data_IF_733733037591
#
_entry.id   IF_733733037591
#
_cell.length_a   1.000
_cell.length_b   1.000
_cell.length_c   1.000
_cell.angle_alpha   90.00
_cell.angle_beta   90.00
_cell.angle_gamma   90.00
#
_symmetry.space_group_name_H-M   'P 1'
#
loop_
_entity.id
_entity.type
_entity.pdbx_description
1 polymer ?
#
# COMPACT_ATOMS: atom_id res chain seq x y z
N UNK A 1 -8.40 -22.72 -25.46
CA UNK A 1 -8.59 -21.67 -26.01
C UNK A 1 -9.43 -20.70 -25.37
N UNK A 2 -10.70 -21.05 -25.08
CA UNK A 2 -11.15 -19.97 -24.24
C UNK A 2 -10.71 -18.88 -23.45
N UNK A 3 -10.17 -19.76 -22.37
CA UNK A 3 -9.52 -18.85 -21.29
C UNK A 3 -8.71 -17.67 -21.86
N UNK A 4 -7.95 -17.97 -22.66
CA UNK A 4 -6.84 -16.66 -23.32
C UNK A 4 -7.50 -15.61 -23.77
N UNK A 5 -8.94 -16.32 -24.42
CA UNK A 5 -10.14 -15.59 -25.63
C UNK A 5 -10.47 -14.79 -24.60
N UNK A 6 -10.59 -14.85 -23.28
CA UNK A 6 -11.79 -14.54 -22.10
C UNK A 6 -11.15 -13.07 -22.09
N UNK A 7 -9.94 -13.22 -21.34
CA UNK A 7 -8.96 -12.48 -20.71
C UNK A 7 -8.47 -11.14 -22.23
N UNK A 8 -8.21 -11.84 -23.60
CA UNK A 8 -8.19 -10.75 -24.86
C UNK A 8 -9.26 -9.85 -25.03
N UNK A 9 -10.39 -10.50 -24.51
CA UNK A 9 -11.10 -9.57 -24.66
C UNK A 9 -12.10 -8.25 -23.21
N UNK A 10 -10.82 -8.31 -22.52
CA UNK A 10 -11.17 -7.78 -20.87
C UNK A 10 -10.05 -6.24 -20.89
N UNK A 11 -10.78 -5.02 -20.39
CA UNK A 11 -9.27 -4.00 -20.45
C UNK A 11 -9.92 -3.93 -18.54
N UNK A 12 -10.70 -4.93 -18.08
CA UNK A 12 -10.54 -4.83 -16.27
C UNK A 12 -11.13 -6.20 -15.81
N UNK A 13 -11.54 -6.06 -14.38
CA UNK A 13 -11.97 -7.10 -14.39
C UNK A 13 -13.71 -7.10 -14.28
N UNK A 14 -13.95 -6.81 -13.91
CA UNK A 14 -15.60 -6.26 -14.72
C UNK A 14 -16.09 -7.37 -15.63
N UNK A 15 -15.00 -6.50 -17.04
CA UNK A 15 -15.40 -7.26 -18.47
C UNK A 15 -14.79 -8.63 -18.44
N UNK A 16 -13.74 -8.65 -17.48
CA UNK A 16 -13.62 -10.54 -17.21
C UNK A 16 -14.88 -11.16 -17.13
N UNK A 17 -15.39 -10.79 -15.84
CA UNK A 17 -16.60 -11.63 -15.18
C UNK A 17 -17.79 -11.58 -16.55
N UNK A 18 -17.71 -10.45 -17.07
CA UNK A 18 -19.03 -10.51 -18.29
C UNK A 18 -18.46 -11.26 -19.31
N UNK A 19 -17.39 -11.69 -19.33
CA UNK A 19 -16.51 -12.69 -20.72
C UNK A 19 -16.61 -13.88 -20.27
N UNK A 20 -16.79 -14.10 -18.90
CA UNK A 20 -17.30 -15.73 -18.33
C UNK A 20 -18.60 -15.77 -17.84
N UNK A 21 -19.56 -15.00 -18.45
CA UNK A 21 -20.94 -15.53 -17.94
C UNK A 21 -21.47 -16.76 -18.35
N UNK A 22 -21.13 -16.68 -20.10
CA UNK A 22 -21.38 -18.35 -20.70
C UNK A 22 -20.68 -19.41 -20.58
N UNK A 23 -19.65 -19.38 -19.80
CA UNK A 23 -18.63 -20.44 -19.51
C UNK A 23 -19.29 -21.91 -18.49
N UNK A 24 -19.07 -22.82 -18.79
CA UNK A 24 -18.99 -23.45 -17.62
C UNK A 24 -18.16 -23.37 -16.20
N UNK A 25 -18.30 -23.20 -15.17
CA UNK A 25 -17.42 -23.40 -14.17
C UNK A 25 -16.03 -23.86 -14.28
N UNK A 26 -15.59 -25.23 -14.76
CA UNK A 26 -14.04 -25.90 -15.15
C UNK A 26 -13.91 -24.84 -16.01
N UNK A 27 -14.33 -23.56 -16.98
CA UNK A 27 -13.69 -22.86 -17.78
C UNK A 27 -13.59 -21.71 -17.37
N UNK A 28 -14.73 -21.34 -16.19
CA UNK A 28 -14.58 -20.14 -15.18
C UNK A 28 -13.02 -20.36 -14.68
N UNK A 29 -12.82 -21.38 -13.49
CA UNK A 29 -11.95 -21.73 -13.32
C UNK A 29 -10.68 -21.60 -13.98
N UNK A 30 -10.57 -22.04 -15.05
CA UNK A 30 -9.51 -22.08 -16.00
C UNK A 30 -9.21 -20.66 -16.35
N UNK A 31 -9.79 -20.13 -16.74
CA UNK A 31 -9.65 -18.15 -16.98
C UNK A 31 -9.11 -17.99 -15.74
N UNK A 32 -9.81 -17.85 -14.68
CA UNK A 32 -9.05 -17.12 -13.27
C UNK A 32 -7.85 -17.59 -12.70
N UNK A 33 -7.59 -19.17 -13.08
CA UNK A 33 -6.12 -19.65 -12.97
C UNK A 33 -5.24 -18.73 -13.88
N UNK A 34 -5.69 -18.91 -15.33
CA UNK A 34 -4.71 -18.23 -16.09
C UNK A 34 -4.52 -16.74 -16.00
N UNK A 35 -5.79 -15.73 -15.75
CA UNK A 35 -5.59 -14.36 -14.83
C UNK A 35 -4.90 -13.99 -13.13
N UNK A 36 -4.68 -15.23 -12.59
CA UNK A 36 -3.83 -15.53 -11.26
C UNK A 36 -2.50 -15.63 -12.17
N UNK A 37 -2.12 -16.56 -13.17
CA UNK A 37 -0.71 -16.53 -13.57
C UNK A 37 -0.17 -15.15 -14.20
N UNK A 38 -1.16 -14.69 -15.12
CA UNK A 38 -0.64 -13.06 -15.48
C UNK A 38 -0.33 -12.39 -14.11
N UNK A 39 -1.28 -12.09 -13.76
CA UNK A 39 -1.19 -11.25 -12.35
C UNK A 39 0.21 -11.38 -11.17
N UNK A 40 0.59 -12.50 -10.62
CA UNK A 40 1.93 -13.33 -10.36
C UNK A 40 3.32 -12.81 -11.32
N UNK A 41 3.00 -12.67 -12.07
CA UNK A 41 3.88 -12.75 -13.83
C UNK A 41 3.76 -10.92 -13.63
N UNK A 42 3.12 -10.26 -13.42
CA UNK A 42 2.99 -8.75 -13.59
C UNK A 42 2.73 -7.49 -12.36
N UNK A 43 2.25 -7.86 -11.56
CA UNK A 43 2.49 -7.19 -10.47
C UNK A 43 4.12 -6.97 -10.08
N UNK A 44 4.18 -5.93 -9.73
CA UNK A 44 5.25 -5.68 -9.28
C UNK A 44 6.19 -6.50 -7.51
N UNK A 45 4.95 -6.67 -6.90
CA UNK A 45 5.39 -7.15 -5.27
C UNK A 45 5.86 -8.66 -5.47
N UNK A 46 5.00 -9.46 -7.14
CA UNK A 46 5.32 -10.67 -7.03
C UNK A 46 6.40 -10.91 -8.98
N UNK A 47 6.03 -9.99 -9.62
CA UNK A 47 7.42 -10.32 -10.67
C UNK A 47 8.58 -9.93 -10.09
N UNK A 48 8.61 -9.15 -9.14
CA UNK A 48 10.27 -9.13 -8.69
C UNK A 48 10.40 -10.33 -7.53
N UNK A 49 10.24 -10.93 -6.74
CA UNK A 49 10.13 -12.30 -5.60
C UNK A 49 9.77 -13.89 -6.73
N UNK A 50 8.90 -13.74 -7.77
CA UNK A 50 8.79 -14.95 -8.56
C UNK A 50 9.34 -14.71 -9.72
N UNK A 51 10.66 -15.92 -10.32
CA UNK A 51 11.48 -16.04 -11.48
C UNK A 51 10.35 -17.00 -12.33
N UNK A 52 9.84 -18.08 -11.83
CA UNK A 52 9.09 -18.78 -12.94
C UNK A 52 7.44 -18.67 -12.64
N UNK A 53 6.36 -18.89 -13.13
CA UNK A 53 4.99 -19.10 -12.64
C UNK A 53 4.31 -20.10 -13.47
N UNK A 54 4.47 -21.44 -13.40
CA UNK A 54 3.51 -22.44 -13.70
C UNK A 54 2.23 -23.01 -13.35
N UNK A 55 1.17 -23.08 -14.22
CA UNK A 55 -0.16 -24.02 -14.10
C UNK A 55 -0.09 -25.23 -13.68
N UNK A 56 -0.31 -25.76 -13.14
CA UNK A 56 -0.30 -26.84 -12.98
C UNK A 56 0.15 -28.25 -13.91
N UNK A 57 -0.53 -27.88 -14.85
CA UNK A 57 -0.68 -28.71 -16.24
C UNK A 57 1.16 -28.20 -16.89
N UNK A 58 1.27 -27.01 -16.74
CA UNK A 58 2.75 -26.40 -17.32
C UNK A 58 3.89 -27.35 -16.16
N UNK A 59 4.13 -27.37 -15.27
CA UNK A 59 4.97 -28.14 -14.38
C UNK A 59 5.41 -29.07 -14.90
N UNK A 60 7.25 -28.57 -15.27
CA UNK A 60 7.61 -29.89 -15.10
C UNK A 60 7.73 -31.08 -14.66
N UNK A 61 7.97 -31.98 -15.16
CA UNK A 61 7.77 -33.56 -14.53
C UNK A 61 8.61 -33.72 -13.88
N UNK A 62 10.14 -33.50 -13.73
CA UNK A 62 11.30 -33.13 -12.84
C UNK A 62 10.90 -32.48 -11.67
N UNK A 63 10.40 -31.41 -11.93
CA UNK A 63 9.87 -30.44 -10.67
C UNK A 63 8.46 -30.78 -9.81
N UNK A 64 7.79 -31.97 -10.82
CA UNK A 64 6.87 -32.59 -10.13
C UNK A 64 7.14 -33.48 -9.00
N UNK A 65 8.18 -33.93 -9.51
CA UNK A 65 8.89 -35.48 -9.00
C UNK A 65 9.63 -34.84 -7.56
N UNK A 66 10.48 -33.38 -7.84
CA UNK A 66 11.09 -32.77 -7.08
C UNK A 66 10.81 -32.39 -5.71
N UNK A 67 9.47 -32.02 -6.14
CA UNK A 67 8.37 -30.83 -5.28
C UNK A 67 7.41 -32.33 -4.52
N UNK A 68 7.63 -33.70 -4.82
CA UNK A 68 6.34 -34.53 -4.05
C UNK A 68 4.97 -34.43 -4.27
N UNK A 69 4.81 -33.26 -5.77
CA UNK A 69 3.39 -33.37 -5.63
C UNK A 69 2.99 -34.65 -7.04
N UNK A 70 1.53 -34.64 -6.98
CA UNK A 70 0.86 -35.95 -7.74
C UNK A 70 1.15 -35.37 -9.16
N UNK A 71 0.38 -36.18 -10.14
CA UNK A 71 0.72 -36.09 -11.53
C UNK A 71 -0.91 -35.53 -12.00
N UNK A 72 -1.62 -35.45 -11.16
CA UNK A 72 -2.94 -34.86 -11.57
C UNK A 72 -3.25 -33.96 -10.47
N UNK A 73 -3.82 -32.59 -10.53
CA UNK A 73 -4.32 -31.84 -9.27
C UNK A 73 -5.73 -31.93 -8.07
N UNK A 74 -5.27 -32.05 -6.98
CA UNK A 74 -5.32 -32.01 -6.01
C UNK A 74 -5.82 -30.89 -5.24
N UNK A 75 -5.87 -29.53 -5.54
CA UNK A 75 -5.55 -28.27 -5.07
C UNK A 75 -4.71 -26.98 -4.76
N UNK A 76 -3.71 -27.50 -5.81
CA UNK A 76 -2.96 -26.36 -6.13
C UNK A 76 -2.78 -26.35 -7.45
N UNK A 77 -3.77 -25.11 -8.24
CA UNK A 77 -3.69 -24.56 -9.11
C UNK A 77 -2.43 -24.40 -9.70
N UNK A 78 -1.85 -23.83 -9.08
CA UNK A 78 -0.32 -22.97 -9.80
C UNK A 78 0.95 -23.32 -9.20
N UNK A 79 2.16 -23.46 -9.30
CA UNK A 79 3.79 -23.16 -8.91
C UNK A 79 4.49 -22.18 -8.80
N UNK A 80 5.00 -21.68 -8.20
CA UNK A 80 5.79 -20.36 -8.84
C UNK A 80 7.50 -20.63 -7.96
N UNK A 81 8.33 -20.65 -8.79
CA UNK A 81 9.88 -20.77 -8.22
C UNK A 81 9.73 -19.37 -7.92
N UNK A 82 10.29 -19.24 -6.67
CA UNK A 82 11.11 -18.07 -6.40
C UNK A 82 12.33 -17.45 -7.13
N UNK A 83 12.97 -16.20 -6.77
CA UNK A 83 14.17 -15.71 -6.89
C UNK A 83 15.50 -16.48 -5.97
N UNK A 84 14.48 -17.23 -5.24
CA UNK A 84 15.65 -17.74 -4.05
C UNK A 84 16.11 -19.09 -4.09
N UNK A 85 14.86 -19.90 -5.10
CA UNK A 85 14.94 -21.47 -5.36
C UNK A 85 14.11 -21.99 -4.57
N UNK A 86 12.87 -21.25 -3.23
CA UNK A 86 12.03 -21.84 -2.73
C UNK A 86 11.26 -21.84 -3.86
N UNK A 87 9.51 -22.74 -3.02
CA UNK A 87 8.75 -22.61 -4.37
C UNK A 87 7.49 -22.00 -2.88
N UNK A 88 6.13 -21.33 -3.88
CA UNK A 88 5.14 -20.96 -3.85
C UNK A 88 4.28 -22.25 -4.24
N UNK A 89 3.26 -22.72 -3.80
CA UNK A 89 1.46 -23.06 -4.21
C UNK A 89 0.79 -21.86 -3.53
N UNK A 90 0.12 -22.30 -5.20
CA UNK A 90 -1.24 -21.33 -5.21
C UNK A 90 -2.25 -22.22 -5.69
N UNK A 91 -3.77 -21.58 -5.05
CA UNK A 91 -4.96 -22.38 -5.17
C UNK A 91 -5.96 -21.35 -5.24
N UNK A 92 -6.72 -21.74 -6.71
CA UNK A 92 -7.58 -20.47 -7.45
C UNK A 92 -9.26 -21.10 -7.25
N UNK A 93 -9.78 -20.05 -6.50
CA UNK A 93 -11.12 -20.25 -6.35
C UNK A 93 -12.28 -18.88 -7.11
N UNK A 94 -12.63 -19.43 -8.42
CA UNK A 94 -13.47 -18.35 -8.85
C UNK A 94 -14.86 -18.81 -8.04
N UNK A 95 -15.98 -17.64 -7.93
CA UNK A 95 -16.91 -17.43 -7.45
C UNK A 95 -17.87 -16.47 -7.91
N UNK A 96 -19.09 -16.74 -8.65
CA UNK A 96 -19.77 -15.68 -9.17
C UNK A 96 -20.46 -14.66 -8.25
N UNK A 97 -20.59 -14.95 -7.21
CA UNK A 97 -21.19 -14.55 -5.83
C UNK A 97 -19.80 -14.14 -5.02
N UNK A 98 -19.82 -12.80 -5.15
CA UNK A 98 -18.37 -12.40 -4.32
C UNK A 98 -18.98 -12.22 -2.93
N UNK A 99 -20.01 -12.34 -2.43
CA UNK A 99 -20.96 -12.05 -0.85
C UNK A 99 -20.46 -13.74 0.12
N UNK A 100 -20.22 -14.56 -0.60
CA UNK A 100 -19.81 -15.56 -0.16
C UNK A 100 -17.80 -15.81 0.28
N UNK A 101 -17.90 -16.74 1.27
CA UNK A 101 -16.42 -17.04 1.79
C UNK A 101 -15.89 -17.99 1.44
N UNK A 102 -14.40 -17.95 1.08
CA UNK A 102 -13.36 -18.94 0.89
C UNK A 102 -13.22 -20.04 2.41
N UNK A 103 -14.29 -20.87 2.08
CA UNK A 103 -13.83 -22.00 3.38
C UNK A 103 -12.90 -22.85 4.08
N UNK A 104 -13.18 -23.10 5.14
CA UNK A 104 -11.47 -23.78 5.93
C UNK A 104 -11.53 -25.35 5.01
N UNK A 105 -12.90 -25.71 5.00
CA UNK A 105 -12.95 -27.13 4.03
C UNK A 105 -12.22 -26.97 2.49
N UNK A 106 -12.37 -25.99 1.50
CA UNK A 106 -11.76 -26.05 0.34
C UNK A 106 -10.83 -25.47 0.47
N UNK A 107 -10.17 -25.22 1.85
CA UNK A 107 -8.85 -24.18 1.76
C UNK A 107 -7.58 -25.92 2.39
N UNK A 108 -8.42 -26.95 3.10
CA UNK A 108 -7.85 -27.83 4.08
C UNK A 108 -6.82 -29.02 3.15
N UNK A 109 -7.77 -28.96 1.99
CA UNK A 109 -6.62 -30.31 1.03
C UNK A 109 -5.44 -29.57 0.29
N UNK A 110 -5.55 -28.16 0.15
CA UNK A 110 -4.17 -26.98 -0.20
C UNK A 110 -3.67 -26.84 0.89
N UNK A 111 -3.77 -26.34 1.82
CA UNK A 111 -2.85 -26.69 3.21
C UNK A 111 -1.75 -28.11 2.95
N UNK A 112 -2.80 -29.16 3.10
CA UNK A 112 -1.82 -30.60 3.57
C UNK A 112 -1.20 -31.11 2.89
N UNK A 113 -1.82 -30.55 1.36
CA UNK A 113 -0.51 -30.49 -0.20
C UNK A 113 0.76 -29.53 -0.03
N UNK A 114 0.48 -28.98 0.03
CA UNK A 114 1.47 -27.29 0.37
C UNK A 114 1.99 -27.95 1.60
N UNK A 115 1.56 -28.30 2.76
CA UNK A 115 2.99 -27.87 4.05
C UNK A 115 3.15 -29.47 4.76
N UNK A 116 2.24 -30.29 4.24
CA UNK A 116 2.80 -31.93 4.36
C UNK A 116 3.28 -32.87 3.70
N UNK A 117 2.66 -33.02 2.61
CA UNK A 117 2.86 -33.55 1.64
C UNK A 117 4.30 -33.38 0.87
N UNK A 118 3.83 -31.99 -0.12
CA UNK A 118 4.90 -30.95 -0.74
C UNK A 118 5.69 -30.73 -0.51
N UNK A 119 7.49 -30.58 -1.14
CA UNK A 119 8.68 -30.54 -0.02
C UNK A 119 9.20 -29.11 -1.35
N UNK A 120 9.48 -28.53 -0.34
CA UNK A 120 10.33 -26.91 -0.69
C UNK A 120 9.61 -26.03 -0.86
N UNK A 121 7.94 -26.25 -0.49
CA UNK A 121 6.75 -24.92 -0.95
C UNK A 121 7.17 -24.15 0.58
N UNK A 122 7.52 -22.59 0.72
CA UNK A 122 7.92 -22.00 1.71
C UNK A 122 6.58 -20.97 2.03
N UNK A 123 5.59 -21.04 1.16
CA UNK A 123 4.80 -20.11 1.10
C UNK A 123 3.16 -20.85 0.27
N UNK A 124 2.21 -20.43 0.90
CA UNK A 124 0.90 -20.80 -0.09
C UNK A 124 -0.30 -19.44 -0.31
N UNK A 125 -0.47 -19.07 -1.26
CA UNK A 125 -1.25 -17.85 -1.86
C UNK A 125 -2.70 -18.56 -2.52
N UNK A 126 -4.09 -18.08 -1.72
CA UNK A 126 -4.95 -18.36 -1.92
C UNK A 126 -6.43 -16.98 -2.20
N UNK A 127 -5.58 -17.03 -4.11
CA UNK A 127 -7.03 -16.32 -4.86
C UNK A 127 -8.55 -16.86 -5.14
N UNK A 128 -8.58 -15.92 -4.89
CA UNK A 128 -10.19 -15.61 -4.60
C UNK A 128 -10.92 -14.64 -5.11
N UNK A 129 -12.31 -14.64 -5.59
CA UNK A 129 -12.87 -13.40 -6.13
C UNK A 129 -13.77 -13.46 -4.99
N UNK A 130 -13.87 -14.15 -3.97
CA UNK A 130 -14.57 -13.30 -2.91
C UNK A 130 -14.62 -12.64 -2.11
N UNK A 131 -15.15 -11.77 -1.49
CA UNK A 131 -14.86 -10.78 -0.17
C UNK A 131 -13.82 -10.62 0.64
N UNK A 132 -14.46 -12.51 1.13
CA UNK A 132 -14.19 -13.00 2.64
C UNK A 132 -13.07 -14.47 2.31
N UNK A 133 -12.56 -14.81 3.43
CA UNK A 133 -11.98 -15.68 3.61
C UNK A 133 -12.06 -16.48 5.43
N UNK A 134 -12.12 -17.83 5.34
CA UNK A 134 -12.50 -18.24 7.23
C UNK A 134 -11.81 -17.71 7.81
N UNK A 135 -12.34 -17.32 8.96
CA UNK A 135 -11.10 -16.87 10.17
C UNK A 135 -10.59 -17.37 11.12
N UNK A 136 -10.36 -18.63 10.65
CA UNK A 136 -9.41 -20.01 10.98
C UNK A 136 -8.08 -19.65 10.53
N UNK A 137 -7.41 -18.98 9.31
CA UNK A 137 -6.29 -18.44 8.90
C UNK A 137 -5.90 -17.51 9.27
N UNK A 138 -6.39 -16.38 10.16
CA UNK A 138 -5.91 -15.53 11.07
C UNK A 138 -4.91 -15.93 11.50
N UNK A 139 -3.49 -14.76 11.39
CA UNK A 139 -2.42 -15.32 12.36
C UNK A 139 -1.67 -16.74 11.89
N UNK A 140 -2.27 -17.25 10.49
CA UNK A 140 -1.38 -18.56 9.75
C UNK A 140 -0.75 -17.63 8.67
N UNK A 141 0.48 -16.88 8.88
CA UNK A 141 1.34 -16.35 8.42
C UNK A 141 2.44 -17.37 6.92
N UNK A 142 1.51 -18.43 6.86
CA UNK A 142 2.05 -19.28 6.01
C UNK A 142 0.96 -19.45 4.55
N UNK A 143 0.02 -18.58 4.61
CA UNK A 143 -0.94 -18.77 3.38
C UNK A 143 -1.63 -17.13 3.08
N UNK A 144 -0.93 -16.43 2.63
CA UNK A 144 -1.43 -15.30 1.76
C UNK A 144 -2.86 -15.17 0.98
N UNK A 145 -3.33 -14.31 1.02
CA UNK A 145 -4.62 -14.10 0.41
C UNK A 145 -4.76 -12.76 -0.98
N UNK A 146 -5.90 -13.02 -1.89
CA UNK A 146 -5.84 -12.48 -2.67
C UNK A 146 -7.76 -12.58 -3.29
N UNK A 147 -8.22 -11.57 -2.24
CA UNK A 147 -10.08 -11.88 -2.42
C UNK A 147 -10.26 -10.94 -3.66
N UNK A 148 -11.24 -10.42 -3.84
CA UNK A 148 -11.85 -9.67 -4.82
C UNK A 148 -11.28 -8.64 -5.23
N UNK A 149 -11.12 -7.58 -4.14
CA UNK A 149 -10.62 -6.80 -3.85
C UNK A 149 -9.38 -6.03 -4.83
N UNK A 150 -8.22 -7.36 -5.10
CA UNK A 150 -7.56 -7.15 -5.64
C UNK A 150 -7.17 -7.41 -6.95
N UNK A 151 -8.54 -8.30 -7.47
CA UNK A 151 -9.08 -8.30 -8.78
C UNK A 151 -9.76 -7.02 -9.40
N UNK A 152 -11.03 -6.39 -8.61
CA UNK A 152 -11.46 -5.24 -9.03
C UNK A 152 -10.25 -3.98 -9.46
N UNK A 153 -9.03 -4.18 -8.81
CA UNK A 153 -8.05 -3.58 -8.43
C UNK A 153 -7.02 -3.61 -9.51
N UNK A 154 -8.15 -4.22 -10.82
CA UNK A 154 -6.63 -4.42 -12.06
C UNK A 154 -7.53 -3.57 -13.21
N UNK A 155 -6.45 -2.64 -13.33
CA UNK A 155 -6.73 -1.82 -14.40
C UNK A 155 -6.73 -2.15 -16.04
N UNK A 156 -6.74 -0.97 -16.60
CA UNK A 156 -6.63 -0.87 -18.18
C UNK A 156 -4.90 -1.83 -18.83
N UNK A 157 -3.69 -0.89 -18.19
CA UNK A 157 -2.63 -0.92 -17.99
C UNK A 157 -1.68 -2.72 -17.68
N UNK A 158 -2.55 -2.85 -16.75
CA UNK A 158 -2.41 -4.60 -16.57
C UNK A 158 -3.12 -5.42 -17.51
N UNK A 159 -4.05 -4.88 -17.78
CA UNK A 159 -4.69 -6.20 -18.99
C UNK A 159 -4.11 -5.81 -20.48
N UNK A 160 -3.52 -4.77 -20.43
CA UNK A 160 -2.53 -4.56 -21.90
C UNK A 160 -1.44 -5.79 -22.32
N UNK A 161 -0.38 -5.14 -20.93
CA UNK A 161 0.43 -6.01 -20.43
C UNK A 161 0.27 -7.30 -20.48
N UNK A 162 -0.67 -7.87 -19.62
CA UNK A 162 -1.66 -9.56 -20.27
C UNK A 162 -1.92 -9.69 -21.44
N UNK A 163 -2.52 -8.93 -22.07
CA UNK A 163 -2.27 -9.01 -23.80
C UNK A 163 -1.40 -9.19 -24.44
N UNK A 164 -0.53 -8.58 -24.23
CA UNK A 164 0.85 -8.35 -24.80
C UNK A 164 1.65 -10.09 -24.68
N UNK A 165 1.94 -10.32 -23.22
CA UNK A 165 2.15 -11.31 -22.79
C UNK A 165 1.34 -12.87 -23.37
N UNK A 166 0.06 -12.63 -23.00
CA UNK A 166 -0.77 -13.75 -24.02
C UNK A 166 -0.46 -13.79 -25.26
N UNK A 167 -0.28 -12.88 -26.11
CA UNK A 167 -0.12 -12.65 -27.68
C UNK A 167 1.47 -12.71 -28.10
N UNK A 168 2.34 -12.47 -27.29
CA UNK A 168 3.72 -12.59 -27.32
C UNK A 168 4.24 -11.40 -28.20
N UNK A 169 3.48 -10.33 -28.00
CA UNK A 169 3.75 -8.91 -28.54
C UNK A 169 4.92 -8.76 -27.42
N UNK A 170 5.70 -7.49 -28.20
CA UNK A 170 6.35 -6.46 -27.48
C UNK A 170 5.84 -5.80 -26.79
N UNK A 171 5.49 -5.70 -24.95
CA UNK A 171 5.42 -4.57 -24.15
C UNK A 171 5.85 -3.67 -24.17
N UNK A 172 5.10 -2.21 -24.15
CA UNK A 172 6.27 -0.99 -23.83
C UNK A 172 6.41 -0.92 -22.16
N UNK A 173 8.32 -1.13 -22.03
CA UNK A 173 8.69 -1.27 -20.79
C UNK A 173 8.03 0.25 -20.35
N UNK A 174 7.90 0.46 -19.16
CA UNK A 174 7.07 1.46 -18.54
C UNK A 174 8.45 2.33 -17.72
N UNK A 175 8.68 3.54 -18.71
CA UNK A 175 10.32 4.07 -18.10
C UNK A 175 10.24 4.26 -16.18
N UNK A 176 11.00 4.45 -15.37
CA UNK A 176 11.33 4.71 -14.35
C UNK A 176 10.50 6.24 -13.86
N UNK A 177 10.15 6.77 -12.86
CA UNK A 177 9.10 7.73 -12.22
C UNK A 177 10.78 8.68 -12.45
N UNK A 178 10.65 9.89 -12.81
CA UNK A 178 11.41 10.92 -12.12
C UNK A 178 11.27 11.73 -11.04
N UNK A 179 11.89 12.11 -10.72
CA UNK A 179 12.14 12.91 -9.53
C UNK A 179 11.36 14.62 -10.05
N UNK A 180 10.47 15.15 -9.05
CA UNK A 180 10.04 16.23 -9.33
C UNK A 180 11.15 17.52 -8.88
N UNK A 181 11.05 18.87 -8.99
CA UNK A 181 12.14 19.81 -8.88
C UNK A 181 12.17 19.92 -6.96
N UNK A 182 11.14 19.95 -6.15
CA UNK A 182 11.15 19.29 -5.00
C UNK A 182 11.87 18.36 -4.33
N UNK A 183 12.06 17.32 -5.03
CA UNK A 183 12.41 15.90 -4.83
C UNK A 183 13.92 16.18 -4.95
N UNK A 184 13.94 16.27 -6.57
CA UNK A 184 15.43 16.77 -6.86
C UNK A 184 16.65 17.84 -5.61
N UNK A 185 15.65 18.69 -5.29
CA UNK A 185 16.32 19.31 -3.78
C UNK A 185 16.29 18.30 -3.09
N UNK A 186 15.44 17.53 -2.53
CA UNK A 186 15.74 16.46 -1.23
C UNK A 186 17.09 15.49 -1.69
N UNK A 187 17.16 15.26 -2.89
CA UNK A 187 18.19 14.20 -2.96
C UNK A 187 19.53 14.93 -2.47
N UNK A 188 19.45 16.36 -3.34
CA UNK A 188 21.27 17.18 -3.59
C UNK A 188 21.21 17.24 -1.96
N UNK A 189 20.37 17.43 -1.30
CA UNK A 189 20.40 17.72 0.24
C UNK A 189 20.77 16.79 1.15
N UNK A 190 19.67 15.05 0.80
CA UNK A 190 20.43 13.96 1.58
C UNK A 190 21.72 13.66 0.95
N UNK A 191 22.19 13.93 -0.25
CA UNK A 191 23.81 13.51 -0.47
C UNK A 191 24.86 14.67 0.36
N UNK A 192 24.44 16.15 0.36
CA UNK A 192 25.16 17.14 1.10
C UNK A 192 25.35 16.66 3.10
N UNK A 193 24.37 16.14 3.07
CA UNK A 193 23.96 16.02 4.68
C UNK A 193 24.74 14.48 5.34
N UNK A 194 24.27 13.18 4.07
CA UNK A 194 25.14 12.00 4.38
C UNK A 194 26.58 11.61 3.96
N UNK A 195 27.09 12.57 2.93
CA UNK A 195 27.92 11.95 2.27
C UNK A 195 28.87 13.24 2.45
N UNK A 196 28.94 14.35 3.02
CA UNK A 196 29.84 15.37 2.43
C UNK A 196 29.97 15.78 4.03
N UNK A 197 29.16 16.14 4.98
CA UNK A 197 28.87 16.37 6.37
C UNK A 197 29.26 15.07 7.13
N UNK A 198 28.92 14.05 6.82
CA UNK A 198 29.22 12.72 7.60
C UNK A 198 27.98 12.52 8.50
N UNK A 199 27.09 13.25 8.71
CA UNK A 199 26.01 13.10 9.82
C UNK A 199 25.24 11.77 9.34
N UNK A 200 24.92 10.87 10.53
CA UNK A 200 24.42 9.78 10.70
C UNK A 200 23.54 9.45 10.39
N UNK A 201 22.50 10.84 10.21
CA UNK A 201 21.18 11.01 10.75
C UNK A 201 20.26 12.46 10.06
N UNK A 202 19.17 12.08 9.80
CA UNK A 202 18.69 13.53 9.05
C UNK A 202 17.00 13.62 8.94
N UNK A 203 16.05 14.38 8.79
CA UNK A 203 14.77 14.71 9.11
C UNK A 203 14.36 15.00 7.98
N UNK A 204 13.74 13.88 7.10
CA UNK A 204 12.65 14.69 5.51
C UNK A 204 11.36 15.41 5.99
N UNK A 205 10.92 16.65 6.01
CA UNK A 205 10.26 16.83 6.48
C UNK A 205 9.44 17.53 5.29
N UNK A 206 8.28 17.13 4.96
CA UNK A 206 7.68 16.96 3.31
C UNK A 206 5.78 16.63 4.01
N UNK A 207 5.00 17.79 2.95
CA UNK A 207 3.46 17.94 2.87
C UNK A 207 3.18 16.45 2.42
N UNK A 208 1.88 16.83 2.93
CA UNK A 208 1.08 14.99 2.47
C UNK A 208 0.37 14.93 1.36
N UNK A 209 0.92 14.00 0.26
CA UNK A 209 1.00 13.89 -1.35
C UNK A 209 2.24 14.25 -1.88
N UNK A 210 3.15 14.52 -1.04
CA UNK A 210 4.27 15.72 -2.11
C UNK A 210 5.02 14.61 -3.11
N UNK A 211 5.05 13.20 -2.67
CA UNK A 211 5.86 11.66 -3.05
C UNK A 211 6.55 11.38 -1.98
N UNK A 212 6.28 11.55 -0.76
CA UNK A 212 7.39 11.18 0.69
C UNK A 212 8.06 10.09 0.11
N UNK A 213 7.24 8.59 -0.17
CA UNK A 213 7.92 7.47 -0.38
C UNK A 213 8.51 7.39 -1.66
N UNK A 214 8.47 7.94 -2.60
CA UNK A 214 8.96 7.89 -3.60
C UNK A 214 10.47 9.13 -3.27
N UNK A 215 10.29 10.27 -2.92
CA UNK A 215 11.62 11.00 -2.32
C UNK A 215 12.28 9.94 -1.60
N UNK A 216 11.71 8.89 -0.42
CA UNK A 216 13.05 8.18 0.29
C UNK A 216 13.58 7.24 -0.31
N UNK A 217 12.75 6.75 -1.76
CA UNK A 217 13.16 6.10 -2.60
C UNK A 217 14.28 6.50 -3.22
N UNK A 218 13.81 7.61 -4.10
CA UNK A 218 15.86 8.28 -5.13
C UNK A 218 16.36 8.80 -3.66
N UNK A 219 16.29 8.75 -2.81
CA UNK A 219 17.06 9.57 -1.78
C UNK A 219 18.24 8.20 -1.55
N UNK A 220 17.67 7.20 -1.02
CA UNK A 220 18.15 5.26 -1.18
C UNK A 220 18.66 5.11 -2.37
N UNK A 221 18.47 5.98 -3.06
CA UNK A 221 19.36 5.32 -4.76
C UNK A 221 20.54 6.32 -4.59
N UNK A 222 20.81 7.35 -4.68
CA UNK A 222 21.34 8.53 -4.82
C UNK A 222 22.22 8.50 -3.63
N UNK A 223 22.16 7.84 -2.47
CA UNK A 223 23.07 7.17 -1.21
C UNK A 223 23.56 6.13 -1.77
N UNK A 224 23.44 5.67 -2.73
CA UNK A 224 23.23 3.93 -3.33
C UNK A 224 23.59 2.61 -1.95
N UNK A 225 22.75 2.59 -0.93
CA UNK A 225 22.49 1.57 -0.08
C UNK A 225 21.80 0.55 -0.22
N UNK A 226 22.53 -0.21 0.17
CA UNK A 226 22.35 -2.12 -0.12
C UNK A 226 21.10 -2.56 0.84
N UNK A 227 20.88 -1.59 1.51
CA UNK A 227 19.57 -2.41 2.77
C UNK A 227 19.17 -0.93 3.08
N UNK A 228 17.72 -1.22 3.18
CA UNK A 228 17.02 -0.26 3.55
C UNK A 228 15.93 -0.43 4.39
N UNK A 229 15.45 -0.02 5.23
CA UNK A 229 14.16 -0.60 6.48
C UNK A 229 13.43 0.96 6.43
N UNK A 230 12.01 0.18 6.19
CA UNK A 230 10.83 1.22 6.14
C UNK A 230 10.23 0.50 7.63
N UNK A 231 9.99 1.55 8.07
CA UNK A 231 9.25 0.95 9.42
C UNK A 231 7.93 2.50 9.34
N UNK A 232 6.91 1.62 9.42
CA UNK A 232 5.27 2.29 9.72
C UNK A 232 4.59 2.06 10.56
N UNK A 233 3.63 2.62 10.99
CA UNK A 233 2.57 2.31 12.35
C UNK A 233 1.60 1.44 11.55
N UNK A 234 1.24 1.25 10.50
CA UNK A 234 0.12 0.59 9.85
C UNK A 234 0.15 -0.74 9.04
N UNK A 235 -0.33 -1.74 8.57
CA UNK A 235 -0.29 -2.79 7.75
C UNK A 235 -0.16 -2.17 6.53
N UNK A 236 -1.43 -1.55 6.68
CA UNK A 236 -2.08 -0.65 4.93
C UNK A 236 -0.69 0.46 4.58
N UNK A 237 -0.16 1.14 5.43
CA UNK A 237 1.06 1.94 5.08
C UNK A 237 2.44 0.44 4.53
N UNK A 238 2.32 -0.51 5.40
CA UNK A 238 3.36 -1.69 4.28
C UNK A 238 3.11 -1.86 2.96
N UNK A 239 1.70 -1.76 2.93
CA UNK A 239 0.86 -2.01 1.26
C UNK A 239 1.70 -1.08 0.69
N UNK A 240 1.22 0.10 1.25
CA UNK A 240 1.33 1.31 -0.29
C UNK A 240 2.78 1.58 -0.17
N UNK A 241 4.32 1.18 0.82
CA UNK A 241 5.17 1.17 0.54
C UNK A 241 6.10 0.51 -0.69
N UNK A 242 5.39 -1.27 0.09
CA UNK A 242 5.63 -2.06 -0.90
C UNK A 242 5.28 -1.73 -2.51
N UNK A 243 3.97 -1.28 -2.48
CA UNK A 243 3.41 -0.70 -3.98
C UNK A 243 4.35 0.25 -4.79
N UNK A 244 4.85 1.41 -3.68
CA UNK A 244 5.82 2.43 -4.45
C UNK A 244 7.08 2.07 -4.71
N UNK A 245 7.70 1.72 -3.48
CA UNK A 245 9.21 0.60 -3.93
C UNK A 245 9.25 -0.11 -5.03
N UNK A 246 8.90 -1.13 -4.88
CA UNK A 246 8.55 -2.38 -5.90
C UNK A 246 8.35 -2.39 -7.42
N UNK A 247 7.54 -1.38 -7.23
CA UNK A 247 6.95 -0.62 -8.99
C UNK A 247 8.15 -0.11 -9.31
N UNK A 248 8.63 0.98 -8.65
CA UNK A 248 9.98 2.01 -9.40
C UNK A 248 11.39 0.75 -9.74
N UNK A 249 11.38 -0.23 -8.72
CA UNK A 249 12.58 -1.39 -8.68
C UNK A 249 12.19 -2.13 -9.72
N UNK A 250 10.96 -2.58 -10.17
CA UNK A 250 10.68 -3.66 -11.22
C UNK A 250 11.18 -2.50 -12.81
N UNK A 251 10.17 -1.67 -12.62
CA UNK A 251 10.86 -0.70 -13.90
C UNK A 251 12.50 -0.32 -13.71
N UNK A 252 13.04 -0.59 -13.19
CA UNK A 252 14.49 -0.44 -13.30
C UNK A 252 15.13 -1.78 -13.36
N UNK A 253 14.56 -2.40 -13.48
CA UNK A 253 14.78 -4.64 -13.71
C UNK A 253 16.08 -4.84 -12.30
N UNK A 254 15.91 -3.82 -11.36
CA UNK A 254 16.76 -4.48 -10.07
C UNK A 254 16.25 -6.02 -9.70
N UNK A 255 17.76 -6.11 -9.03
CA UNK A 255 17.48 -7.40 -8.20
C UNK A 255 17.32 -6.92 -6.96
N UNK A 256 16.37 -7.52 -6.19
CA UNK A 256 15.78 -7.02 -4.98
C UNK A 256 15.22 -8.15 -4.12
N UNK A 257 15.69 -7.96 -2.89
CA UNK A 257 14.74 -9.14 -1.29
C UNK A 257 14.31 -8.52 -0.48
N UNK A 258 13.05 -8.70 -0.63
CA UNK A 258 12.07 -7.93 0.36
C UNK A 258 11.43 -8.74 1.80
N UNK A 259 11.61 -8.24 2.92
CA UNK A 259 11.27 -9.27 3.55
C UNK A 259 10.05 -8.34 4.51
N UNK A 260 9.12 -9.05 5.10
CA UNK A 260 8.00 -8.09 6.02
C UNK A 260 7.83 -8.86 7.25
N UNK A 261 8.18 -7.54 7.94
CA UNK A 261 8.41 -8.51 9.62
C UNK A 261 6.97 -7.51 10.38
N UNK A 262 6.03 -7.94 10.40
CA UNK A 262 4.77 -7.40 10.45
C UNK A 262 3.99 -8.27 11.16
N UNK A 263 3.03 -7.34 12.30
CA UNK A 263 2.00 -8.32 12.88
C UNK A 263 0.45 -7.58 12.87
N UNK A 264 -0.21 -8.32 13.38
CA UNK A 264 -1.88 -7.93 13.57
C UNK A 264 -2.11 -6.97 14.38
N UNK A 265 -1.13 -6.79 15.33
CA UNK A 265 -1.40 -6.07 16.63
C UNK A 265 -0.84 -4.81 15.80
N UNK A 266 -1.07 -4.42 14.80
CA UNK A 266 -0.84 -2.91 14.53
C UNK A 266 -1.56 -1.97 14.52
N UNK A 267 -1.67 -0.54 14.41
CA UNK A 267 -2.73 0.17 14.21
C UNK A 267 -3.62 -0.08 13.39
N UNK A 268 -5.36 -0.24 13.19
CA UNK A 268 -5.75 -0.57 12.14
C UNK A 268 -6.77 0.76 12.03
N UNK A 269 -6.88 0.90 10.90
CA UNK A 269 -7.37 2.15 10.07
C UNK A 269 -8.92 1.90 9.65
N UNK A 270 -9.98 2.73 10.29
CA UNK A 270 -11.22 2.40 10.02
C UNK A 270 -11.27 2.13 8.67
N UNK A 271 -10.82 2.62 7.81
CA UNK A 271 -11.28 1.99 6.26
C UNK A 271 -10.51 1.63 5.54
N UNK A 272 -9.63 0.21 6.23
CA UNK A 272 -8.78 0.10 5.42
C UNK A 272 -8.65 -1.21 5.45
N UNK A 273 -9.08 -1.84 4.18
CA UNK A 273 -9.36 -2.81 3.45
C UNK A 273 -8.13 -3.51 3.93
N UNK A 274 -7.32 -3.65 4.00
CA UNK A 274 -6.28 -4.50 4.92
C UNK A 274 -6.61 -4.70 6.39
N UNK A 275 -6.83 -6.06 6.85
CA UNK A 275 -7.30 -6.24 8.26
C UNK A 275 -6.48 -6.76 8.78
N UNK A 276 -5.46 -7.94 8.22
CA UNK A 276 -4.53 -8.55 8.76
C UNK A 276 -3.44 -9.20 7.60
N UNK A 277 -1.95 -9.47 8.48
CA UNK A 277 -0.86 -10.03 7.51
C UNK A 277 -1.45 -10.78 6.08
N UNK A 278 -2.53 -11.74 6.50
CA UNK A 278 -2.71 -12.54 5.35
C UNK A 278 -3.15 -11.97 4.41
N UNK A 279 -3.99 -10.46 4.22
CA UNK A 279 -4.48 -9.60 2.93
C UNK A 279 -3.57 -8.83 2.30
N UNK A 280 -2.02 -8.86 2.28
CA UNK A 280 -0.49 -8.59 1.97
C UNK A 280 -0.41 -9.10 0.87
N UNK A 281 -1.32 -11.14 0.55
CA UNK A 281 -0.70 -11.57 -0.02
C UNK A 281 0.83 -12.24 -0.44
N UNK A 282 1.82 -11.69 0.93
CA UNK A 282 3.24 -12.04 1.00
C UNK A 282 3.56 -12.99 2.20
N UNK A 283 4.41 -13.21 2.14
CA UNK A 283 4.88 -14.10 3.16
C UNK A 283 5.24 -12.45 3.99
N UNK A 284 4.64 -12.68 5.20
CA UNK A 284 5.24 -12.05 6.69
C UNK A 284 5.11 -13.05 7.74
N UNK A 285 6.34 -12.56 8.27
CA UNK A 285 6.99 -13.10 9.86
C UNK A 285 6.95 -12.18 10.83
N UNK A 286 6.78 -12.98 12.44
CA UNK A 286 7.30 -12.17 13.63
C UNK A 286 8.29 -13.48 13.99
N UNK A 287 8.59 -14.34 13.59
CA UNK A 287 9.20 -15.66 13.94
C UNK A 287 10.80 -14.86 13.85
N UNK A 288 11.12 -14.99 14.56
CA UNK A 288 12.91 -14.62 14.93
C UNK A 288 14.05 -15.31 14.07
N UNK A 289 13.80 -16.91 14.15
CA UNK A 289 14.45 -17.77 13.82
C UNK A 289 14.51 -17.72 12.45
N UNK A 290 13.24 -17.35 11.71
CA UNK A 290 12.50 -17.19 10.21
C UNK A 290 13.39 -15.80 9.58
N UNK A 291 13.62 -14.84 10.26
CA UNK A 291 13.96 -13.69 9.88
C UNK A 291 15.50 -13.59 10.33
N UNK A 292 16.26 -13.96 11.32
CA UNK A 292 17.50 -14.44 11.51
C UNK A 292 17.83 -15.32 10.38
N UNK A 293 17.44 -16.40 9.80
CA UNK A 293 17.49 -17.31 8.66
C UNK A 293 17.95 -16.17 7.40
N UNK A 294 16.39 -15.73 6.94
CA UNK A 294 16.86 -15.06 5.89
C UNK A 294 17.88 -14.08 5.94
N UNK A 295 18.39 -12.47 7.08
CA UNK A 295 19.66 -12.12 7.36
C UNK A 295 20.53 -13.08 6.64
N UNK A 296 20.77 -14.69 7.41
CA UNK A 296 22.36 -14.71 6.94
C UNK A 296 22.37 -15.57 5.91
N UNK A 297 20.88 -15.75 4.87
CA UNK A 297 21.08 -16.19 3.89
C UNK A 297 21.65 -15.23 2.33
N UNK A 298 21.22 -13.96 3.41
CA UNK A 298 21.19 -12.73 2.11
C UNK A 298 21.97 -12.13 2.45
N UNK A 299 23.36 -12.43 3.47
CA UNK A 299 24.42 -11.15 3.81
C UNK A 299 25.68 -11.11 2.79
N UNK A 300 25.79 -12.07 2.08
CA UNK A 300 26.94 -12.13 1.26
C UNK A 300 26.66 -11.66 -0.46
N UNK A 301 25.28 -11.29 -0.46
CA UNK A 301 24.60 -11.13 -1.79
C UNK A 301 24.69 -8.86 -1.80
N UNK A 302 24.99 -9.05 -3.75
CA UNK A 302 25.06 -7.52 -3.62
C UNK A 302 23.59 -6.80 -4.35
N UNK A 303 22.37 -7.78 -3.75
CA UNK A 303 20.73 -7.10 -3.97
C UNK A 303 20.66 -6.02 -3.04
N UNK A 304 19.84 -5.37 -3.50
CA UNK A 304 18.95 -4.41 -2.31
C UNK A 304 18.53 -5.50 -1.61
N UNK A 305 18.46 -4.99 0.30
CA UNK A 305 17.53 -5.79 0.70
C UNK A 305 16.46 -4.53 1.38
N UNK A 306 14.92 -5.15 0.69
CA UNK A 306 14.19 -4.03 1.27
C UNK A 306 13.70 -4.71 2.68
N UNK A 307 13.48 -4.12 3.65
CA UNK A 307 12.90 -4.39 5.37
C UNK A 307 11.40 -3.89 5.40
N UNK A 308 10.36 -4.65 5.12
CA UNK A 308 9.46 -3.32 5.62
C UNK A 308 9.07 -3.84 7.42
N UNK A 309 8.50 -2.70 8.27
CA UNK A 309 8.30 -3.10 9.61
C UNK A 309 7.22 -2.34 10.04
N UNK A 310 6.29 -3.13 10.58
CA UNK A 310 5.58 -1.92 11.51
C UNK A 310 6.00 -1.96 12.76
N UNK A 311 5.79 -0.95 13.44
CA UNK A 311 6.58 -0.59 14.67
C UNK A 311 6.67 -1.41 15.55
N UNK A 312 5.18 -2.07 15.84
CA UNK A 312 4.97 -3.14 17.21
C UNK A 312 5.80 -4.37 16.77
N UNK A 313 6.04 -4.41 15.72
CA UNK A 313 7.17 -5.44 14.98
C UNK A 313 8.71 -5.45 15.03
N UNK A 314 9.41 -3.77 15.25
CA UNK A 314 10.40 -3.36 15.47
C UNK A 314 11.17 -4.48 16.26
N UNK A 315 10.72 -4.47 17.48
CA UNK A 315 11.30 -5.08 18.70
C UNK A 315 12.05 -6.58 17.90
N UNK A 316 10.93 -7.20 17.50
CA UNK A 316 11.40 -8.76 16.92
C UNK A 316 12.63 -8.21 15.86
N UNK A 317 12.33 -7.80 14.95
CA UNK A 317 13.31 -7.24 13.64
C UNK A 317 14.80 -7.36 14.67
N UNK A 318 14.88 -6.21 15.32
CA UNK A 318 16.50 -5.90 16.00
C UNK A 318 16.74 -7.21 17.04
N UNK A 319 15.74 -7.74 17.40
CA UNK A 319 16.05 -9.54 17.59
C UNK A 319 16.60 -9.88 16.79
N UNK A 320 16.47 -10.25 15.86
CA UNK A 320 16.79 -11.28 14.87
C UNK A 320 18.07 -10.61 14.22
N UNK A 321 18.12 -9.34 14.07
CA UNK A 321 19.15 -8.28 13.13
C UNK A 321 20.13 -8.89 14.11
N UNK A 322 19.99 -9.01 15.73
CA UNK A 322 21.46 -9.20 16.36
C UNK A 322 21.43 -10.20 16.17
N UNK A 323 20.42 -11.56 16.41
CA UNK A 323 20.86 -13.07 16.07
C UNK A 323 21.56 -13.32 14.94
N UNK A 324 21.27 -12.28 14.09
CA UNK A 324 22.25 -12.63 12.34
C UNK A 324 23.50 -12.03 12.46
N UNK A 325 24.18 -11.10 13.57
CA UNK A 325 24.92 -10.48 13.32
C UNK A 325 24.96 -9.76 11.86
N UNK A 326 24.25 -9.13 11.85
CA UNK A 326 24.24 -8.26 10.70
C UNK A 326 24.02 -7.20 10.63
N UNK A 327 24.68 -6.19 9.83
CA UNK A 327 25.27 -5.26 10.59
C UNK A 327 24.23 -3.80 9.80
N UNK A 328 23.15 -3.14 10.23
CA UNK A 328 22.18 -2.32 9.90
C UNK A 328 22.20 -1.03 10.08
N UNK A 329 22.82 0.18 8.86
CA UNK A 329 23.37 1.26 9.04
C UNK A 329 21.23 2.25 8.89
N UNK A 330 21.19 3.42 9.94
CA UNK A 330 19.80 3.65 10.23
C UNK A 330 19.37 4.13 9.54
N UNK A 331 17.52 3.71 10.01
CA UNK A 331 16.13 3.71 9.05
C UNK A 331 15.67 5.27 9.89
N UNK A 332 15.09 6.17 8.25
CA UNK A 332 14.36 6.86 8.86
C UNK A 332 13.16 6.36 9.28
N UNK A 333 11.82 7.49 10.04
CA UNK A 333 10.80 7.23 10.93
C UNK A 333 10.20 8.17 10.06
N UNK A 334 8.67 7.85 9.87
CA UNK A 334 7.66 8.74 9.78
C UNK A 334 6.37 8.23 9.67
N UNK A 335 5.06 8.70 10.54
CA UNK A 335 3.79 7.70 11.05
C UNK A 335 3.03 8.91 10.26
N UNK A 336 1.76 8.60 9.85
CA UNK A 336 1.06 8.64 8.67
C UNK A 336 -0.40 9.25 9.32
N UNK A 337 -1.74 8.69 8.94
CA UNK A 337 -2.37 8.89 7.47
C UNK A 337 -3.70 9.04 7.16
N UNK A 338 -4.71 8.80 6.06
CA UNK A 338 -5.20 9.17 5.07
C UNK A 338 -6.92 9.76 5.00
N UNK A 339 -7.41 10.91 5.31
CA UNK A 339 -8.43 11.70 4.62
C UNK A 339 -9.91 11.39 6.72
N UNK A 340 -10.02 11.97 6.78
CA UNK A 340 -10.98 12.31 8.17
C UNK A 340 -12.31 13.00 7.67
N UNK A 341 -13.67 12.78 7.48
CA UNK A 341 -15.13 13.48 8.03
C UNK A 341 -15.17 13.68 9.27
N UNK A 342 -15.58 15.01 9.80
CA UNK A 342 -15.69 15.32 10.69
C UNK A 342 -17.48 15.54 10.95
N UNK A 343 -17.94 14.31 12.11
CA UNK A 343 -19.29 13.76 12.21
C UNK A 343 -19.29 14.34 13.64
N UNK A 344 -18.54 14.24 14.60
CA UNK A 344 -18.38 14.18 16.10
C UNK A 344 -16.85 15.30 16.28
N UNK A 345 -16.83 15.89 17.32
CA UNK A 345 -15.91 16.76 17.97
C UNK A 345 -14.55 16.02 18.47
N UNK A 346 -13.52 16.23 17.47
CA UNK A 346 -12.06 15.73 18.11
C UNK A 346 -11.00 16.71 19.15
N UNK A 347 -10.58 15.74 19.77
CA UNK A 347 -9.85 16.95 20.83
C UNK A 347 -8.20 16.93 20.61
N UNK A 348 -8.18 16.45 19.85
CA UNK A 348 -6.69 15.98 19.45
C UNK A 348 -5.80 16.69 18.63
N UNK A 349 -5.31 17.86 18.75
CA UNK A 349 -4.47 19.21 18.07
C UNK A 349 -3.69 18.45 16.37
N UNK A 350 -3.04 17.56 16.25
CA UNK A 350 -2.27 17.01 15.52
C UNK A 350 -3.19 15.98 14.39
N UNK A 351 -4.34 15.42 14.97
CA UNK A 351 -5.38 14.81 14.18
C UNK A 351 -6.24 15.96 12.71
N UNK A 352 -6.29 17.40 12.96
CA UNK A 352 -6.75 18.27 12.85
C UNK A 352 -5.88 18.63 11.43
N UNK A 353 -4.63 19.56 12.14
CA UNK A 353 -3.43 19.78 10.98
C UNK A 353 -3.42 18.86 9.78
N UNK A 354 -3.42 16.96 10.16
CA UNK A 354 -2.89 15.78 9.26
C UNK A 354 -4.22 15.74 8.43
N UNK A 355 -5.39 16.22 8.75
CA UNK A 355 -6.84 16.05 8.05
C UNK A 355 -6.62 17.42 7.08
N UNK A 356 -6.26 18.36 7.40
CA UNK A 356 -5.82 19.97 6.62
C UNK A 356 -4.91 19.30 5.47
N UNK A 357 -4.01 19.22 5.33
CA UNK A 357 -3.07 18.79 4.40
C UNK A 357 -3.15 17.89 3.32
N UNK A 358 -4.37 17.39 3.22
CA UNK A 358 -4.62 16.54 2.51
C UNK A 358 -5.70 16.98 1.57
N UNK A 359 -6.23 18.02 2.13
CA UNK A 359 -7.53 18.67 0.82
C UNK A 359 -6.71 19.55 0.01
N UNK A 360 -5.60 19.77 0.41
CA UNK A 360 -3.92 20.72 -0.56
C UNK A 360 -3.44 19.87 -1.38
N UNK A 361 -3.82 18.79 -1.84
CA UNK A 361 -3.67 17.69 -2.66
C UNK A 361 -4.19 18.64 -3.98
N UNK A 362 -2.76 18.54 -5.05
CA UNK A 362 -3.22 19.26 -6.51
C UNK A 362 -3.98 17.76 -7.59
N UNK A 363 -4.57 18.29 -8.10
CA UNK A 363 -5.26 17.30 -9.01
C UNK A 363 -5.73 18.07 -10.59
N UNK A 364 -5.34 17.63 -11.74
CA UNK A 364 -6.05 17.73 -12.66
C UNK A 364 -7.54 18.58 -12.49
N UNK A 365 -7.72 19.76 -13.33
CA UNK A 365 -9.00 20.03 -13.00
C UNK A 365 -9.35 20.71 -11.39
N UNK A 366 -8.93 20.76 -10.86
CA UNK A 366 -8.98 21.24 -9.46
C UNK A 366 -8.82 22.41 -8.81
N UNK A 367 -9.56 23.16 -9.38
CA UNK A 367 -9.45 24.80 -8.80
C UNK A 367 -8.88 24.70 -7.23
N UNK A 368 -9.71 24.53 -6.70
CA UNK A 368 -10.13 24.08 -4.90
C UNK A 368 -10.10 23.30 -3.98
N UNK A 369 -10.13 23.12 -2.73
CA UNK A 369 -9.89 22.41 -1.51
C UNK A 369 -10.61 23.14 -0.62
N UNK A 370 -11.79 22.15 -0.41
CA UNK A 370 -12.94 22.49 0.71
C UNK A 370 -12.59 21.93 2.36
N UNK A 371 -12.74 22.36 3.69
CA UNK A 371 -12.91 22.19 4.67
C UNK A 371 -14.32 22.41 4.99
N UNK A 372 -15.04 21.38 5.83
CA UNK A 372 -16.54 21.43 6.70
C UNK A 372 -16.54 21.32 7.57
N UNK A 373 -16.96 21.83 8.27
CA UNK A 373 -16.92 22.11 9.53
C UNK A 373 -18.22 22.06 10.09
N UNK A 374 -19.10 21.16 10.57
CA UNK A 374 -20.74 21.13 11.09
C UNK A 374 -20.54 21.43 12.21
N UNK A 375 -21.10 22.50 12.42
CA UNK A 375 -22.18 22.59 13.79
C UNK A 375 -23.69 23.05 14.26
N UNK A 376 -23.53 22.09 15.09
CA UNK A 376 -24.97 22.23 15.62
C UNK A 376 -25.15 23.61 16.71
N UNK A 377 -26.98 24.14 16.53
CA UNK A 377 -26.78 25.36 17.25
C UNK A 377 -28.28 25.31 17.68
N UNK A 378 -28.55 25.86 19.12
CA UNK A 378 -29.39 26.00 20.06
C UNK A 378 -30.41 27.05 19.83
N UNK A 379 -31.49 27.18 18.89
CA UNK A 379 -32.11 28.22 18.84
C UNK A 379 -32.62 29.00 20.00
N UNK A 380 -32.79 28.65 21.43
CA UNK A 380 -32.77 28.72 22.80
C UNK A 380 -31.69 29.87 22.58
N UNK A 381 -30.56 29.74 22.90
CA UNK A 381 -29.75 30.45 22.99
C UNK A 381 -28.24 30.69 21.85
N UNK A 382 -28.40 31.55 21.29
CA UNK A 382 -27.19 31.87 20.48
C UNK A 382 -25.92 32.22 20.51
N UNK A 383 -25.84 32.52 21.88
CA UNK A 383 -24.67 32.97 22.67
C UNK A 383 -23.34 31.89 23.32
N UNK A 384 -24.44 31.12 23.31
CA UNK A 384 -23.79 29.69 24.34
C UNK A 384 -23.00 29.07 23.27
N UNK A 385 -22.83 29.47 21.86
CA UNK A 385 -21.64 28.83 21.06
C UNK A 385 -20.25 29.36 21.08
N UNK A 386 -20.13 30.39 22.20
CA UNK A 386 -18.99 30.90 21.97
C UNK A 386 -18.52 30.30 23.56
N UNK A 387 -19.13 29.56 24.36
CA UNK A 387 -19.12 28.68 25.82
C UNK A 387 -19.41 27.23 25.59
N UNK A 388 -19.52 26.51 24.86
CA UNK A 388 -19.78 25.24 24.79
C UNK A 388 -18.02 24.81 23.64
N UNK A 389 -17.68 23.64 25.02
CA UNK A 389 -16.93 22.94 24.66
C UNK A 389 -16.73 22.95 23.08
N UNK A 390 -17.90 22.27 22.81
CA UNK A 390 -17.78 21.45 21.22
C UNK A 390 -17.43 22.47 20.05
N UNK A 391 -17.39 23.52 19.97
CA UNK A 391 -17.01 25.24 19.56
C UNK A 391 -15.80 25.61 19.70
N UNK A 392 -15.39 25.39 21.43
CA UNK A 392 -13.98 26.34 21.53
C UNK A 392 -13.05 25.75 21.06
N UNK A 393 -13.27 23.91 20.75
CA UNK A 393 -12.42 22.71 20.30
C UNK A 393 -11.55 23.18 18.96
N UNK A 394 -12.76 23.12 18.54
CA UNK A 394 -12.45 23.47 16.65
C UNK A 394 -11.78 24.82 16.59
N UNK A 395 -12.32 25.63 17.13
CA UNK A 395 -11.91 27.18 16.81
C UNK A 395 -10.32 27.30 17.37
N UNK A 396 -10.11 26.69 18.63
CA UNK A 396 -8.78 26.80 18.91
C UNK A 396 -7.88 25.65 18.26
N UNK A 397 -8.47 24.86 17.74
CA UNK A 397 -7.49 23.87 16.79
C UNK A 397 -7.17 24.79 15.45
N UNK A 398 -8.08 25.53 14.93
CA UNK A 398 -8.15 26.47 13.31
C UNK A 398 -7.06 27.49 13.67
N UNK A 399 -6.68 28.41 15.46
CA UNK A 399 -6.25 29.14 15.74
C UNK A 399 -4.62 28.24 16.01
N UNK A 400 -4.85 27.33 16.10
CA UNK A 400 -2.96 26.78 16.20
C UNK A 400 -2.78 25.81 14.90
N UNK A 401 -3.62 25.87 13.97
CA UNK A 401 -3.27 25.54 12.81
C UNK A 401 -2.94 26.72 11.87
N UNK A 402 -3.95 27.33 11.49
CA UNK A 402 -3.08 29.25 11.34
C UNK A 402 -1.38 29.33 12.02
N UNK A 403 -1.72 29.35 12.78
CA UNK A 403 -0.50 29.77 13.46
C UNK A 403 0.67 28.96 13.60
N UNK A 404 0.64 27.52 13.75
CA UNK A 404 2.00 26.88 12.88
C UNK A 404 1.72 27.02 11.72
N UNK A 405 1.25 27.24 10.74
CA UNK A 405 1.46 27.96 9.03
C UNK A 405 2.16 28.59 9.26
N UNK A 406 2.25 29.94 10.10
CA UNK A 406 2.96 31.11 9.69
C UNK A 406 4.27 31.17 10.31
N UNK A 407 4.68 30.21 11.29
CA UNK A 407 5.44 30.11 12.10
C UNK A 407 6.26 29.41 11.11
N UNK A 408 6.29 28.73 9.91
CA UNK A 408 7.19 28.26 9.43
C UNK A 408 7.35 28.55 7.81
N UNK A 409 7.02 30.47 7.83
CA UNK A 409 7.65 31.03 7.09
C UNK A 409 7.99 32.41 7.46
N UNK A 410 9.79 32.00 7.23
CA UNK A 410 10.22 32.93 7.73
C UNK A 410 10.77 33.99 7.22
N UNK A 411 10.33 35.01 7.95
CA UNK A 411 11.06 36.69 7.87
C UNK A 411 10.90 37.66 6.78
N UNK A 412 11.28 36.67 5.49
CA UNK A 412 11.67 37.29 4.10
C UNK A 412 9.90 37.91 3.27
N UNK A 413 8.90 37.37 3.94
CA UNK A 413 7.66 38.01 3.44
C UNK A 413 6.54 38.71 4.23
N UNK A 414 6.87 39.90 3.79
CA UNK A 414 6.56 41.44 4.50
C UNK A 414 4.63 41.39 5.28
N UNK A 415 4.20 40.19 4.71
CA UNK A 415 2.56 40.55 4.29
C UNK A 415 1.58 39.73 5.02
N UNK A 416 2.12 38.49 5.35
CA UNK A 416 1.16 37.57 5.75
C UNK A 416 1.19 37.99 7.43
N UNK A 417 0.44 38.89 7.87
CA UNK A 417 -0.77 39.14 9.03
C UNK A 417 -1.45 38.57 9.15
N UNK A 418 -1.53 37.25 9.41
CA UNK A 418 -2.81 36.21 9.39
C UNK A 418 -4.18 37.26 10.26
N UNK A 419 -4.86 37.74 9.96
CA UNK A 419 -5.76 38.64 10.73
C UNK A 419 -7.04 37.85 10.53
N UNK A 420 -7.21 37.06 11.67
CA UNK A 420 -8.26 35.65 12.18
C UNK A 420 -9.37 36.27 11.28
N UNK A 421 -9.40 37.17 11.32
CA UNK A 421 -11.82 38.09 11.38
C UNK A 421 -11.65 38.27 9.71
N UNK A 422 -10.68 38.19 8.80
CA UNK A 422 -10.92 38.38 7.39
C UNK A 422 -11.86 37.55 6.82
N UNK A 423 -13.07 38.52 6.12
CA UNK A 423 -14.11 37.66 5.64
C UNK A 423 -14.00 37.25 4.00
N UNK A 424 -13.10 37.51 3.91
CA UNK A 424 -12.34 37.17 2.04
C UNK A 424 -12.41 35.40 1.99
N UNK A 425 -11.90 35.23 3.60
CA UNK A 425 -11.35 33.60 3.67
C UNK A 425 -12.73 32.80 4.48
N UNK A 426 -13.12 33.19 4.93
CA UNK A 426 -14.83 32.46 5.43
C UNK A 426 -15.55 33.24 4.93
N UNK A 427 -16.78 31.74 4.54
CA UNK A 427 -18.21 31.91 4.40
C UNK A 427 -19.02 30.99 5.53
N UNK A 428 -20.41 31.94 5.72
CA UNK A 428 -21.11 30.81 6.85
C UNK A 428 -22.67 31.06 5.98
N UNK A 429 -22.69 29.85 6.08
CA UNK A 429 -24.47 29.29 5.55
C UNK A 429 -25.19 28.75 6.69
N UNK A 430 -26.59 28.94 7.15
CA UNK A 430 -27.80 27.59 7.25
C UNK A 430 -27.91 26.82 6.55
N UNK A 431 -27.85 25.87 6.61
CA UNK A 431 -28.94 24.50 5.49
C UNK A 431 -30.55 24.63 5.78
N UNK A 432 -31.33 24.94 6.60
CA UNK A 432 -32.57 25.06 6.88
C UNK A 432 -33.25 26.07 7.53
N UNK A 433 -34.43 26.37 7.81
CA UNK A 433 -35.17 27.12 8.20
C UNK A 433 -36.24 26.35 9.21
N UNK A 434 -36.23 25.19 10.02
CA UNK A 434 -35.97 24.60 11.14
C UNK A 434 -35.13 24.01 11.69
N UNK A 435 -33.70 24.06 11.13
CA UNK A 435 -33.10 23.98 12.22
C UNK A 435 -31.20 23.92 11.66
N UNK A 436 -31.02 24.92 13.04
CA UNK A 436 -29.59 25.88 12.54
C UNK A 436 -28.39 25.20 12.33
N UNK A 437 -27.91 24.27 11.38
CA UNK A 437 -27.32 23.89 10.62
C UNK A 437 -26.02 24.80 9.95
N UNK A 438 -24.96 25.34 10.47
CA UNK A 438 -23.88 25.76 9.77
C UNK A 438 -23.01 24.93 8.93
N UNK A 439 -22.50 25.73 7.66
CA UNK A 439 -21.50 25.50 7.16
C UNK A 439 -20.20 26.50 7.12
N UNK A 440 -19.23 26.13 7.88
CA UNK A 440 -17.81 27.09 8.04
C UNK A 440 -17.28 26.50 5.85
N UNK A 441 -16.88 28.00 5.54
CA UNK A 441 -16.42 27.65 4.55
C UNK A 441 -14.72 28.50 4.98
N UNK A 442 -13.71 27.33 3.99
CA UNK A 442 -12.42 28.04 4.18
C UNK A 442 -12.11 28.19 2.60
N UNK A 443 -11.66 29.78 2.01
CA UNK A 443 -10.81 29.67 0.90
C UNK A 443 -9.66 29.99 0.35
N UNK A 444 -9.26 29.18 -0.72
CA UNK A 444 -7.71 28.49 -0.57
C UNK A 444 -6.65 29.17 -0.90
N UNK A 445 -5.34 28.94 -0.35
CA UNK A 445 -4.52 29.91 -0.92
C UNK A 445 -3.65 29.96 -1.87
N UNK A 446 -4.06 29.87 -2.97
CA UNK A 446 -4.15 29.67 -4.27
C UNK A 446 -4.25 31.35 -5.59
N UNK A 447 -4.35 32.21 -4.97
CA UNK A 447 -4.62 33.25 -5.82
C UNK A 447 -3.29 33.77 -5.53
N UNK A 448 -2.74 33.58 -4.53
CA UNK A 448 -1.31 34.42 -4.53
C UNK A 448 0.13 33.56 -4.94
N UNK A 449 -0.20 32.46 -5.78
CA UNK A 449 1.00 31.53 -6.41
C UNK A 449 0.92 32.15 -8.00
N UNK A 450 0.57 33.77 -8.35
CA UNK A 450 0.54 34.30 -9.41
C UNK A 450 1.67 35.63 -9.66
N UNK A 451 2.39 35.48 -9.24
CA UNK A 451 3.64 36.14 -9.31
C UNK A 451 4.75 35.18 -8.90
N UNK A 452 5.37 35.48 -9.66
CA UNK A 452 6.73 34.77 -10.11
C UNK A 452 6.60 33.24 -10.38
N UNK A 453 6.27 33.05 -11.71
CA UNK A 453 7.03 31.78 -12.13
C UNK A 453 8.50 31.74 -12.48
#
# INVERSE_FOLDING_TARGET
>A
MKAKSVILRSSNFIQFQQNLQLLTDKEKGTAFELLTKLYLMIDPKYAIKLKDVYLYQEIPSALLKKLNLPTQDKGIDLIAETVDGEYWSVQCKYRTDENSSLTHTELSTFGSLSFVMAKGISFGLACTTTNSYSKEYKHQGKIGFCTSVVWHGLDKDFFEKAHAILSKSKVAVEKPRQPRNHQQRAIEEAKRHFLKEGNNRGKLIMPCGTGKSLAAFWIAEALQVQSVLIAVPSLFLVQQALKDWLTELSRQKRVVRYLCVCSDKSIKEPDSIIHNTQDLGIPVSTDVEYITNWFKKHKKRDDIKLIFTTYQSGKVLSESVRAAKYSVTEGIDVPNIDCILFADPKRSTVDIVQAVGRVLRTSPGKERGYIIIPVLVDDANPNSLLEDTAFQDPYLQLSLITSKISSNFDSTCPFVNLNILNPLYWRIRSLSSSCSFWILWISPFISMIKLYL
#
